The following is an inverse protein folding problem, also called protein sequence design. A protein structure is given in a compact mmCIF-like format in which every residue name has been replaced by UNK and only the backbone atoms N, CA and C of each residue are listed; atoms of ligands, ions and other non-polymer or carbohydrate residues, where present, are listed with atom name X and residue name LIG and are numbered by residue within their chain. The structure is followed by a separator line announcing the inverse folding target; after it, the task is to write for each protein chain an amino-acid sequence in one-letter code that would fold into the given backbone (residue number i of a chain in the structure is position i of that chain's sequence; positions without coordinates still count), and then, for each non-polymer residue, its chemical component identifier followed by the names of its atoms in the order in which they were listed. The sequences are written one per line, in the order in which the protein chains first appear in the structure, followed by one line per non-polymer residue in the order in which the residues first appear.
data_IF_474337698617
#
_entry.id   IF_474337698617
#
_cell.length_a   1.000
_cell.length_b   1.000
_cell.length_c   1.000
_cell.angle_alpha   90.00
_cell.angle_beta   90.00
_cell.angle_gamma   90.00
#
_symmetry.space_group_name_H-M   'P 1'
#
loop_
_entity.id
_entity.type
_entity.pdbx_description
1 polymer ?
#
# COMPACT_ATOMS: atom_id res chain seq x y z
N UNK A 1 -18.28 19.85 49.38
CA UNK A 1 -17.90 19.95 48.20
C UNK A 1 -16.42 19.31 47.48
N UNK A 2 -16.68 18.18 47.46
CA UNK A 2 -15.69 16.48 46.43
C UNK A 2 -16.43 15.44 46.02
N UNK A 3 -17.17 15.90 45.06
CA UNK A 3 -17.19 14.46 44.30
C UNK A 3 -17.75 14.61 42.93
N UNK A 4 -16.84 15.83 42.66
CA UNK A 4 -17.04 16.05 40.99
C UNK A 4 -15.69 15.62 40.29
N UNK A 5 -15.02 15.39 40.90
CA UNK A 5 -13.65 14.60 40.33
C UNK A 5 -13.93 13.65 39.18
N UNK A 6 -14.51 12.42 39.71
CA UNK A 6 -13.82 10.86 39.32
C UNK A 6 -15.14 10.13 38.24
N UNK A 7 -15.85 11.67 38.08
CA UNK A 7 -16.66 11.35 36.90
C UNK A 7 -15.89 12.39 35.26
N UNK A 8 -14.79 12.26 35.42
CA UNK A 8 -14.12 12.80 33.75
C UNK A 8 -12.74 11.89 33.69
N UNK A 9 -12.33 10.78 34.62
CA UNK A 9 -11.42 9.98 34.10
C UNK A 9 -11.76 8.52 33.71
N UNK A 10 -13.07 8.77 33.02
CA UNK A 10 -14.10 7.58 32.54
C UNK A 10 -14.05 7.57 31.03
N UNK A 11 -14.05 8.84 30.68
CA UNK A 11 -14.59 9.23 29.30
C UNK A 11 -12.87 8.86 28.09
N UNK A 12 -11.55 8.38 28.68
CA UNK A 12 -10.83 8.04 28.12
C UNK A 12 -10.03 6.68 27.90
N UNK A 13 -11.10 5.53 27.92
CA UNK A 13 -10.84 4.16 27.57
C UNK A 13 -12.03 3.31 26.92
N UNK A 14 -12.38 3.89 26.08
CA UNK A 14 -13.31 2.87 24.65
C UNK A 14 -12.39 3.06 23.49
N UNK A 15 -11.21 1.80 23.39
CA UNK A 15 -10.68 2.01 22.35
C UNK A 15 -12.47 1.66 21.27
N UNK A 16 -12.13 2.65 20.82
CA UNK A 16 -13.43 2.55 19.57
C UNK A 16 -12.89 1.08 18.77
N UNK A 17 -13.12 -0.13 19.46
CA UNK A 17 -12.86 -1.11 18.26
C UNK A 17 -13.11 -0.79 16.19
N UNK A 18 -12.52 -0.54 16.23
CA UNK A 18 -12.93 -0.78 14.35
C UNK A 18 -13.42 -1.96 13.99
N UNK A 19 -15.22 -1.92 13.07
CA UNK A 19 -15.12 -3.47 12.78
C UNK A 19 -13.89 -4.50 12.18
N UNK A 20 -14.39 -5.29 12.36
CA UNK A 20 -12.85 -5.94 12.65
C UNK A 20 -12.66 -6.05 11.03
N UNK A 21 -13.53 -5.67 9.77
CA UNK A 21 -12.90 -5.77 8.11
C UNK A 21 -12.33 -4.26 8.19
N UNK A 22 -12.69 -3.38 8.99
CA UNK A 22 -11.91 -1.97 8.76
C UNK A 22 -10.33 -1.92 9.32
N UNK A 23 -10.32 -2.46 10.30
CA UNK A 23 -8.88 -2.96 11.06
C UNK A 23 -7.64 -3.64 9.98
N UNK A 24 -8.74 -5.16 9.32
CA UNK A 24 -8.46 -5.80 8.11
C UNK A 24 -7.81 -5.23 7.28
N UNK A 25 -8.84 -3.87 6.32
CA UNK A 25 -8.51 -3.24 5.79
C UNK A 25 -7.30 -2.28 6.06
N UNK A 26 -7.19 -2.06 6.85
CA UNK A 26 -6.57 -0.79 7.22
C UNK A 26 -4.75 -1.60 7.06
N UNK A 27 -4.80 -2.66 7.69
CA UNK A 27 -3.34 -4.01 7.20
C UNK A 27 -3.32 -4.40 5.92
N UNK A 28 -4.55 -4.81 5.06
CA UNK A 28 -3.88 -4.50 3.66
C UNK A 28 -3.34 -3.82 2.87
N UNK A 29 -4.16 -2.37 3.18
CA UNK A 29 -3.76 -0.99 2.67
C UNK A 29 -2.16 -0.90 2.72
N UNK A 30 -1.62 -0.99 4.49
CA UNK A 30 -0.28 -1.06 4.45
C UNK A 30 0.71 -2.19 4.23
N UNK A 31 0.26 -3.36 3.72
CA UNK A 31 0.94 -4.29 3.12
C UNK A 31 0.93 -3.81 1.20
N UNK A 32 -0.01 -3.12 0.84
CA UNK A 32 -0.16 -2.99 -0.45
C UNK A 32 0.72 -1.99 -0.78
N UNK A 33 0.96 -0.83 0.73
CA UNK A 33 1.79 0.15 0.10
C UNK A 33 3.16 -0.78 0.86
N UNK A 34 3.55 -0.71 0.99
CA UNK A 34 4.82 -1.83 1.28
C UNK A 34 4.98 -2.34 0.17
N UNK A 35 4.08 -3.13 -0.50
CA UNK A 35 4.50 -3.90 -1.92
C UNK A 35 4.74 -2.96 -2.70
N UNK A 36 4.14 -1.94 -3.07
CA UNK A 36 4.45 -0.96 -3.65
C UNK A 36 5.58 0.12 -3.73
N UNK A 37 6.24 0.27 -3.05
CA UNK A 37 7.62 0.61 -2.18
C UNK A 37 8.97 -0.30 -2.51
N UNK A 38 8.67 -1.77 -2.85
CA UNK A 38 9.20 -3.06 -3.52
C UNK A 38 9.40 -2.47 -4.67
N UNK A 39 8.37 -2.62 -5.57
CA UNK A 39 7.99 -2.18 -7.33
C UNK A 39 8.82 -0.66 -7.70
N UNK A 40 8.73 0.24 -6.75
CA UNK A 40 9.16 1.86 -6.74
C UNK A 40 11.05 1.04 -7.15
N UNK A 41 11.33 0.58 -5.84
CA UNK A 41 12.79 -0.26 -5.80
C UNK A 41 13.04 -0.89 -7.45
N UNK A 42 12.63 -1.04 -7.56
CA UNK A 42 12.75 -2.29 -8.41
C UNK A 42 12.86 -1.52 -10.04
N UNK A 43 11.97 -0.58 -10.49
CA UNK A 43 12.08 0.52 -11.18
C UNK A 43 13.22 1.60 -11.02
N UNK A 44 13.92 1.77 -10.04
CA UNK A 44 15.32 2.66 -9.49
C UNK A 44 16.40 1.81 -9.80
N UNK A 45 16.09 0.56 -9.41
CA UNK A 45 17.08 -0.35 -9.87
C UNK A 45 17.31 -0.50 -11.54
N UNK A 46 16.10 -0.56 -12.23
CA UNK A 46 15.87 -0.91 -13.77
C UNK A 46 16.78 0.71 -13.95
N UNK A 47 16.29 1.74 -13.67
CA UNK A 47 16.61 3.17 -13.86
C UNK A 47 18.24 3.28 -13.94
N UNK A 48 18.36 2.53 -13.03
CA UNK A 48 20.69 2.32 -12.56
C UNK A 48 20.97 1.43 -13.71
N UNK A 49 20.43 0.46 -14.00
CA UNK A 49 20.53 -0.80 -15.15
C UNK A 49 20.95 0.15 -16.75
N UNK A 50 19.84 0.64 -16.81
CA UNK A 50 19.96 1.61 -17.87
C UNK A 50 20.91 2.82 -18.12
N UNK A 51 20.99 3.97 -16.83
CA UNK A 51 21.37 5.06 -16.65
C UNK A 51 23.17 4.88 -16.21
N UNK A 52 23.77 4.24 -17.09
CA UNK A 52 25.10 3.71 -17.15
C UNK A 52 25.85 4.92 -16.62
N UNK A 53 25.52 6.60 -16.52
CA UNK A 53 26.03 7.52 -16.24
C UNK A 53 26.79 7.84 -14.90
N UNK A 54 26.65 6.55 -14.15
CA UNK A 54 26.91 6.96 -12.18
C UNK A 54 27.70 5.83 -11.84
N UNK A 55 28.07 4.79 -13.21
CA UNK A 55 28.51 3.55 -12.85
C UNK A 55 30.06 3.29 -12.99
N UNK A 56 31.13 3.89 -12.07
CA UNK A 56 32.55 4.12 -12.18
C UNK A 56 32.99 2.67 -12.04
N UNK A 57 32.48 1.89 -11.70
CA UNK A 57 32.94 0.31 -11.44
C UNK A 57 32.59 -0.48 -11.53
N UNK A 58 31.60 -0.56 -12.29
CA UNK A 58 31.17 -2.34 -12.07
C UNK A 58 30.99 -2.42 -14.23
N UNK A 59 31.33 -3.43 -14.92
CA UNK A 59 30.99 -4.03 -16.20
C UNK A 59 29.90 -3.92 -16.50
N UNK A 60 30.04 -2.73 -18.01
CA UNK A 60 28.41 -2.31 -18.42
C UNK A 60 27.82 -3.43 -18.91
N UNK A 61 26.34 -3.17 -17.88
CA UNK A 61 25.58 -4.09 -18.36
C UNK A 61 24.53 -3.27 -19.73
N UNK A 62 24.33 -3.84 -20.65
CA UNK A 62 24.13 -3.64 -22.13
C UNK A 62 22.83 -4.45 -22.28
N UNK A 63 21.90 -4.33 -21.75
CA UNK A 63 20.69 -5.02 -21.37
C UNK A 63 20.54 -4.67 -22.82
N UNK A 64 19.58 -5.84 -23.87
CA UNK A 64 18.69 -5.90 -25.00
C UNK A 64 17.65 -5.48 -24.99
N UNK A 65 17.21 -4.52 -26.01
CA UNK A 65 15.55 -4.23 -26.29
C UNK A 65 14.55 -5.75 -25.72
N UNK A 66 15.05 -6.80 -25.86
CA UNK A 66 14.20 -7.55 -25.97
C UNK A 66 14.18 -7.82 -24.11
N UNK A 67 15.42 -7.85 -23.27
CA UNK A 67 15.28 -7.72 -21.96
C UNK A 67 14.37 -6.77 -21.32
N UNK A 68 14.90 -5.58 -21.72
CA UNK A 68 14.05 -4.01 -21.08
C UNK A 68 12.31 -4.24 -21.90
N UNK A 69 12.00 -4.78 -22.92
CA UNK A 69 10.51 -5.32 -23.27
C UNK A 69 9.84 -5.98 -21.99
N UNK A 70 10.85 -7.19 -21.61
CA UNK A 70 9.99 -7.83 -20.79
C UNK A 70 9.85 -7.86 -20.00
N UNK A 71 10.96 -7.21 -19.09
CA UNK A 71 10.82 -6.24 -17.65
C UNK A 71 9.55 -5.39 -17.39
N UNK A 72 10.00 -4.66 -18.58
CA UNK A 72 8.64 -3.47 -18.62
C UNK A 72 7.36 -4.49 -18.68
N UNK A 73 6.93 -5.18 -19.06
CA UNK A 73 5.73 -6.23 -19.11
C UNK A 73 5.25 -6.89 -17.76
N UNK A 74 6.35 -7.46 -17.41
CA UNK A 74 5.83 -7.70 -16.08
C UNK A 74 5.73 -6.75 -15.42
N UNK A 75 6.18 -5.23 -15.31
CA UNK A 75 5.94 -4.60 -14.39
C UNK A 75 4.74 -3.82 -14.34
N UNK A 76 4.27 -3.45 -15.85
CA UNK A 76 2.66 -3.10 -16.34
C UNK A 76 1.91 -4.31 -15.34
N UNK A 77 2.30 -5.47 -16.33
CA UNK A 77 1.18 -6.92 -15.41
C UNK A 77 0.86 -6.42 -13.91
N UNK A 78 2.67 -6.62 -13.03
CA UNK A 78 2.02 -6.17 -11.86
C UNK A 78 1.20 -4.54 -11.41
N UNK A 79 1.37 -3.65 -11.21
CA UNK A 79 0.62 -2.34 -11.76
C UNK A 79 -0.74 -2.44 -12.11
N UNK A 80 -1.15 -3.07 -12.88
CA UNK A 80 -2.44 -3.74 -13.58
C UNK A 80 -3.38 -4.01 -12.61
N UNK A 81 -2.43 -5.27 -12.08
CA UNK A 81 -3.05 -5.81 -11.06
C UNK A 81 -3.44 -5.17 -9.81
N UNK A 82 -2.53 -4.17 -9.17
CA UNK A 82 -2.46 -4.05 -8.21
C UNK A 82 -3.68 -2.88 -7.94
N UNK A 83 -3.58 -1.75 -9.32
CA UNK A 83 -5.30 -1.31 -9.67
C UNK A 83 -5.99 -1.74 -9.65
N UNK A 84 -6.24 -3.50 -10.19
CA UNK A 84 -7.49 -4.07 -9.96
C UNK A 84 -7.60 -4.08 -8.73
N UNK A 85 -6.74 -4.77 -7.28
CA UNK A 85 -7.08 -4.58 -6.00
C UNK A 85 -7.43 -3.78 -5.17
N UNK A 86 -6.30 -2.47 -5.99
CA UNK A 86 -7.33 -1.18 -4.67
C UNK A 86 -8.29 -0.66 -5.47
N UNK A 87 -8.81 -0.81 -6.58
CA UNK A 87 -10.53 -0.50 -7.03
C UNK A 87 -11.47 -1.51 -6.00
N UNK A 88 -11.36 -2.91 -6.07
CA UNK A 88 -11.97 -3.87 -5.37
C UNK A 88 -11.90 -3.31 -4.07
N UNK A 89 -10.90 -2.90 -3.25
CA UNK A 89 -11.08 -3.01 -2.16
C UNK A 89 -11.59 -1.07 -1.62
N UNK A 90 -11.47 -0.40 -2.61
CA UNK A 90 -12.59 0.61 -2.57
C UNK A 90 -13.59 1.06 -2.45
N UNK A 91 -13.73 -0.30 -3.57
CA UNK A 91 -15.33 -0.52 -3.81
C UNK A 91 -16.79 -0.93 -2.53
N UNK A 92 -15.03 -2.40 -2.19
CA UNK A 92 -16.14 -2.82 -0.53
C UNK A 92 -15.81 -1.74 0.39
N UNK A 93 -15.04 -0.86 0.49
CA UNK A 93 -15.15 -0.10 1.51
C UNK A 93 -16.24 0.89 1.91
N UNK A 94 -16.53 1.38 0.55
CA UNK A 94 -17.65 2.21 -0.01
C UNK A 94 -18.81 0.89 0.20
N UNK A 95 -18.92 -0.24 -0.31
CA UNK A 95 -20.10 -0.79 0.38
C UNK A 95 -20.65 -1.14 1.88
N UNK A 96 -19.50 -1.19 2.49
CA UNK A 96 -19.67 -1.68 4.13
C UNK A 96 -19.98 -0.35 4.51
N UNK A 97 -19.53 1.40 3.93
CA UNK A 97 -20.22 2.24 4.55
C UNK A 97 -21.15 2.81 4.27
N UNK A 98 -22.14 2.12 3.06
CA UNK A 98 -23.52 2.52 2.97
C UNK A 98 -24.11 1.19 3.08
N UNK A 99 -23.99 0.50 4.37
CA UNK A 99 -24.77 -0.65 4.35
C UNK A 99 -25.27 -0.06 5.98
N UNK A 100 -26.38 0.30 6.44
CA UNK A 100 -27.20 0.87 7.19
C UNK A 100 -26.91 0.14 8.51
N UNK A 101 -26.20 0.04 9.69
CA UNK A 101 -26.15 0.30 10.56
C UNK A 101 -27.42 -0.20 11.20
N UNK A 102 -28.05 -2.17 10.92
CA UNK A 102 -29.75 -2.52 11.80
C UNK A 102 -29.05 -1.73 13.68
N UNK A 103 -30.34 -0.91 13.68
CA UNK A 103 -30.92 -0.16 14.87
C UNK A 103 -31.35 -1.25 15.82
#
# INVERSE_FOLDING_TARGET
MAESASALAQACAHPTSLPLDLEELAIQACDDADNLNEVMRAYTALEKLVDTSALDDSEALTPSRTELSTLLRLLNEALMSRIGTVNTTVGAVREALQRPVAA
#
